data_IF_938864807644
#
_entry.id   IF_938864807644
#
_cell.length_a   1.000
_cell.length_b   1.000
_cell.length_c   1.000
_cell.angle_alpha   90.00
_cell.angle_beta   90.00
_cell.angle_gamma   90.00
#
_symmetry.space_group_name_H-M   'P 1'
#
loop_
_entity.id
_entity.type
_entity.pdbx_description
1 polymer ?
#
# COMPACT_ATOMS: atom_id res chain seq x y z
N UNK A 1 14.77 9.82 -11.86
CA UNK A 1 13.06 9.37 -11.32
C UNK A 1 11.95 10.60 -11.37
N UNK A 2 11.44 10.13 -12.58
CA UNK A 2 10.29 10.75 -12.87
C UNK A 2 9.02 11.39 -12.26
N UNK A 3 8.57 12.11 -11.93
CA UNK A 3 7.40 12.12 -11.40
C UNK A 3 6.95 12.23 -9.77
N UNK A 4 8.22 11.54 -9.43
CA UNK A 4 7.55 11.57 -7.62
C UNK A 4 9.29 12.57 -6.91
N UNK A 5 8.00 13.38 -6.22
CA UNK A 5 8.62 14.50 -5.41
C UNK A 5 9.27 13.81 -4.18
N UNK A 6 10.38 13.78 -3.70
CA UNK A 6 10.69 13.03 -2.42
C UNK A 6 10.72 13.97 -1.20
N UNK A 7 10.21 13.76 -0.32
CA UNK A 7 10.24 14.49 1.33
C UNK A 7 11.90 14.28 1.76
N UNK A 8 12.61 14.69 1.96
CA UNK A 8 14.23 14.30 2.50
C UNK A 8 13.71 12.96 4.08
N UNK A 9 12.79 13.49 4.69
CA UNK A 9 12.53 12.86 5.91
C UNK A 9 11.90 11.39 5.28
N UNK A 10 11.23 11.73 4.31
CA UNK A 10 10.41 10.13 4.04
C UNK A 10 11.44 9.29 3.66
N UNK A 11 12.87 9.81 2.95
CA UNK A 11 13.60 9.10 2.31
C UNK A 11 14.77 8.43 3.23
N UNK A 12 14.51 8.63 4.28
CA UNK A 12 15.47 8.41 5.54
C UNK A 12 14.45 7.34 6.10
N UNK A 13 13.35 7.74 6.72
CA UNK A 13 12.57 6.44 6.67
C UNK A 13 12.56 5.51 5.71
N UNK A 14 12.64 5.77 4.34
CA UNK A 14 12.88 4.18 3.85
C UNK A 14 14.05 3.86 3.77
N UNK A 15 14.91 4.56 4.06
CA UNK A 15 16.58 3.78 4.45
C UNK A 15 16.73 2.97 5.47
N UNK A 16 16.55 3.55 6.55
CA UNK A 16 15.87 2.93 7.94
C UNK A 16 15.21 1.92 7.43
N UNK A 17 14.22 1.50 7.03
CA UNK A 17 13.17 0.47 6.53
C UNK A 17 13.80 -0.30 6.04
N UNK A 18 14.73 -0.60 4.64
CA UNK A 18 15.56 -1.26 3.41
C UNK A 18 16.52 -1.92 4.54
N UNK A 19 17.46 -0.98 5.05
CA UNK A 19 18.69 -1.60 6.19
C UNK A 19 18.14 -2.42 7.18
N UNK A 20 16.79 -2.50 7.86
CA UNK A 20 16.11 -3.72 8.61
C UNK A 20 15.46 -4.95 7.97
N UNK A 21 14.78 -4.44 6.98
CA UNK A 21 14.41 -5.61 6.18
C UNK A 21 15.51 -6.75 5.44
N UNK A 22 16.19 -5.78 4.60
CA UNK A 22 17.21 -6.06 3.38
C UNK A 22 18.32 -6.83 4.62
N UNK A 23 18.41 -6.65 5.87
CA UNK A 23 19.64 -6.84 6.59
C UNK A 23 20.21 -8.58 6.37
N UNK A 24 21.32 -8.71 6.19
CA UNK A 24 21.64 -10.24 5.18
C UNK A 24 21.38 -11.35 6.21
N UNK A 25 21.52 -11.18 7.39
CA UNK A 25 21.97 -12.12 8.29
C UNK A 25 20.68 -11.98 9.60
N UNK A 26 19.60 -10.59 9.38
CA UNK A 26 19.19 -10.66 10.45
C UNK A 26 17.45 -9.94 10.37
N UNK A 27 17.18 -10.03 9.09
CA UNK A 27 16.07 -9.32 8.07
C UNK A 27 15.02 -9.01 9.60
N UNK A 28 14.22 -7.83 9.71
CA UNK A 28 14.04 -7.65 10.00
C UNK A 28 12.46 -6.88 10.09
N UNK A 29 11.21 -6.68 9.74
CA UNK A 29 9.61 -6.02 9.76
C UNK A 29 9.47 -5.26 10.95
N UNK A 30 8.97 -3.93 10.17
CA UNK A 30 7.86 -3.09 11.76
C UNK A 30 6.98 -4.30 11.93
N UNK A 31 6.51 -4.02 13.31
CA UNK A 31 5.05 -4.81 13.98
C UNK A 31 4.09 -5.00 13.03
N UNK A 32 3.57 -5.95 12.63
CA UNK A 32 2.88 -6.38 11.81
C UNK A 32 1.24 -6.39 12.70
N UNK A 33 1.83 -6.75 13.97
CA UNK A 33 0.59 -6.80 14.67
C UNK A 33 -0.29 -5.30 14.86
N UNK A 34 -1.30 -4.79 14.42
CA UNK A 34 -2.23 -3.41 14.32
C UNK A 34 -2.62 -3.23 16.25
N UNK A 35 -1.74 -2.35 16.50
CA UNK A 35 -2.03 -1.98 17.85
C UNK A 35 -2.75 -0.88 17.48
N UNK A 36 -3.89 -0.38 18.14
CA UNK A 36 -5.05 0.75 18.01
C UNK A 36 -3.98 2.12 17.26
N UNK A 37 -2.95 2.47 17.75
CA UNK A 37 -1.92 3.14 16.99
C UNK A 37 -1.31 3.11 15.71
N UNK A 38 -1.39 1.90 15.66
CA UNK A 38 -0.54 1.69 13.79
C UNK A 38 -1.71 1.94 12.57
N UNK A 39 -1.38 2.78 11.92
CA UNK A 39 -2.22 2.85 10.56
C UNK A 39 -1.84 2.15 9.50
N UNK A 40 -2.45 1.28 8.91
CA UNK A 40 -2.13 0.28 7.62
C UNK A 40 -2.50 0.98 6.64
N UNK A 41 -1.77 0.36 5.27
CA UNK A 41 -2.20 1.58 4.29
C UNK A 41 -3.17 1.24 3.85
N UNK A 42 -4.06 0.95 4.02
CA UNK A 42 -5.53 0.58 3.85
C UNK A 42 -6.37 1.82 3.93
N UNK A 43 -6.03 1.81 5.78
CA UNK A 43 -7.01 3.16 6.29
C UNK A 43 -6.53 3.91 6.09
N UNK A 44 -4.80 4.36 6.24
CA UNK A 44 -4.65 5.65 6.01
C UNK A 44 -4.80 6.00 4.38
N UNK A 45 -4.66 5.51 3.48
CA UNK A 45 -5.07 5.59 1.90
C UNK A 45 -6.77 6.04 1.96
N UNK A 46 -7.63 5.20 2.63
CA UNK A 46 -8.98 5.47 3.16
C UNK A 46 -8.94 6.80 3.71
N UNK A 47 -8.19 7.19 4.32
CA UNK A 47 -8.15 8.25 5.54
C UNK A 47 -7.71 9.57 4.63
N UNK A 48 -6.95 9.45 4.18
CA UNK A 48 -6.24 10.34 2.95
C UNK A 48 -6.80 10.84 1.72
N UNK A 49 -7.78 9.85 1.22
CA UNK A 49 -8.31 10.53 0.46
C UNK A 49 -9.00 11.60 0.12
N UNK A 50 -9.52 12.67 0.36
CA UNK A 50 -10.04 13.76 0.68
C UNK A 50 -8.78 15.30 0.77
N UNK A 51 -7.77 14.57 1.51
CA UNK A 51 -6.59 15.25 1.49
C UNK A 51 -6.33 15.33 0.27
N UNK A 52 -5.73 14.03 -0.28
CA UNK A 52 -5.19 13.62 -1.41
C UNK A 52 -5.77 14.54 -2.68
N UNK A 53 -7.14 14.65 -2.62
CA UNK A 53 -7.73 15.61 -3.76
C UNK A 53 -7.62 16.96 -3.55
N UNK A 54 -7.02 17.11 -2.69
CA UNK A 54 -7.19 19.29 -2.67
C UNK A 54 -5.99 19.19 -3.25
N UNK A 55 -4.47 18.29 -2.45
CA UNK A 55 -3.20 18.59 -2.82
C UNK A 55 -3.18 17.88 -4.57
N UNK A 56 -3.64 17.17 -4.73
CA UNK A 56 -3.15 16.96 -6.30
C UNK A 56 -4.27 18.01 -6.82
N UNK A 57 -4.96 18.22 -6.84
CA UNK A 57 -5.96 19.04 -7.49
C UNK A 57 -6.88 17.81 -8.48
N UNK A 58 -6.95 17.29 -9.06
CA UNK A 58 -7.44 15.86 -9.15
C UNK A 58 -9.30 16.05 -9.26
N UNK A 59 -10.03 15.69 -9.95
CA UNK A 59 -11.47 15.51 -10.09
C UNK A 59 -11.17 13.94 -9.50
N UNK A 60 -12.13 13.92 -8.40
CA UNK A 60 -13.29 12.68 -7.65
C UNK A 60 -12.70 11.73 -7.94
N UNK A 61 -13.18 11.29 -9.36
CA UNK A 61 -13.18 9.96 -10.33
C UNK A 61 -11.46 9.48 -10.24
N UNK A 62 -10.67 10.28 -10.64
CA UNK A 62 -9.33 10.47 -10.46
C UNK A 62 -8.64 10.02 -9.82
N UNK A 63 -8.78 10.72 -8.58
CA UNK A 63 -8.32 10.33 -7.22
C UNK A 63 -8.70 8.52 -7.10
N UNK A 64 -10.01 8.24 -6.87
CA UNK A 64 -10.53 6.88 -7.13
C UNK A 64 -9.19 5.77 -7.50
N UNK A 65 -9.60 6.21 -8.98
CA UNK A 65 -8.93 5.23 -9.91
C UNK A 65 -7.32 5.19 -9.29
N UNK A 66 -6.83 6.55 -9.38
CA UNK A 66 -4.88 6.41 -8.87
C UNK A 66 -5.20 5.53 -7.19
N UNK A 67 -6.12 5.62 -6.58
CA UNK A 67 -6.21 5.23 -5.46
C UNK A 67 -6.20 2.98 -5.57
N UNK A 68 -7.11 3.29 -6.44
CA UNK A 68 -7.53 1.96 -6.39
C UNK A 68 -6.56 1.25 -7.32
N UNK A 69 -6.08 2.04 -8.46
CA UNK A 69 -4.50 1.60 -9.09
C UNK A 69 -3.68 0.74 -8.08
N UNK A 70 -3.21 1.83 -7.21
CA UNK A 70 -2.11 1.84 -5.74
C UNK A 70 -2.45 0.52 -5.12
N UNK A 71 -3.66 0.70 -4.62
CA UNK A 71 -4.20 -0.74 -3.44
C UNK A 71 -3.85 -2.05 -4.56
N UNK A 72 -4.51 -2.38 -6.36
CA UNK A 72 -4.66 -3.05 -6.15
C UNK A 72 -3.47 -3.49 -7.45
N UNK A 73 -2.42 -2.99 -7.75
CA UNK A 73 -1.10 -2.93 -7.53
C UNK A 73 -0.27 -3.38 -6.59
N UNK A 74 -0.91 -2.91 -5.27
CA UNK A 74 0.20 -3.65 -3.87
C UNK A 74 -0.38 -5.30 -3.70
N UNK A 75 -1.51 -5.51 -3.57
CA UNK A 75 -2.01 -6.93 -3.70
C UNK A 75 -1.21 -7.78 -5.15
N UNK A 76 -1.29 -7.25 -5.93
CA UNK A 76 -0.27 -7.97 -7.07
C UNK A 76 1.05 -8.37 -6.53
N UNK A 77 1.70 -7.11 -6.40
CA UNK A 77 3.06 -6.68 -6.18
C UNK A 77 3.62 -8.14 -4.47
N UNK A 78 2.26 -7.57 -3.97
CA UNK A 78 2.83 -8.31 -2.66
C UNK A 78 2.71 -9.92 -2.72
N UNK A 79 1.98 -10.77 -4.23
CA UNK A 79 2.36 -11.94 -4.53
C UNK A 79 3.64 -12.04 -4.91
N UNK A 80 4.18 -11.26 -6.08
CA UNK A 80 4.91 -11.24 -7.00
C UNK A 80 6.71 -10.75 -6.67
N UNK A 81 6.41 -9.34 -6.73
CA UNK A 81 7.78 -8.68 -6.21
C UNK A 81 8.09 -7.44 -5.57
N UNK A 82 7.57 -7.19 -5.01
CA UNK A 82 8.03 -6.23 -3.84
C UNK A 82 8.55 -6.49 -2.59
N UNK A 83 7.80 -7.96 -2.45
CA UNK A 83 8.81 -8.24 -0.69
C UNK A 83 9.36 -9.64 -1.12
N UNK A 84 10.36 -9.76 0.20
CA UNK A 84 11.50 -10.84 0.31
C UNK A 84 10.67 -11.68 0.96
N UNK A 85 11.00 -13.30 0.42
CA UNK A 85 10.56 -14.32 0.26
C UNK A 85 9.88 -14.31 1.66
N UNK A 86 10.80 -13.77 2.68
CA UNK A 86 10.31 -14.39 4.35
C UNK A 86 9.05 -13.00 4.99
N UNK A 87 9.44 -11.99 3.93
CA UNK A 87 8.04 -11.19 4.47
C UNK A 87 6.96 -11.65 3.64
N UNK A 88 6.92 -11.67 2.52
CA UNK A 88 6.03 -12.62 1.82
C UNK A 88 4.97 -13.64 2.70
N UNK A 89 5.82 -14.57 3.19
CA UNK A 89 5.19 -15.57 4.12
C UNK A 89 4.23 -15.33 5.15
N UNK A 90 5.48 -14.11 6.00
CA UNK A 90 4.44 -13.43 7.48
C UNK A 90 3.08 -12.70 6.74
N UNK A 91 3.67 -11.59 5.65
CA UNK A 91 2.42 -10.85 5.46
C UNK A 91 1.37 -11.73 4.64
N UNK A 92 1.05 -12.85 3.92
CA UNK A 92 0.38 -13.52 3.28
C UNK A 92 -0.56 -14.21 4.63
N UNK A 93 0.50 -14.82 5.16
CA UNK A 93 -0.57 -15.62 6.42
C UNK A 93 -1.14 -14.78 7.39
N UNK A 94 -0.99 -13.28 7.75
CA UNK A 94 -1.47 -12.21 8.35
C UNK A 94 -2.83 -11.72 7.58
N UNK A 95 -2.82 -11.85 6.21
CA UNK A 95 -4.13 -11.42 5.37
C UNK A 95 -4.81 -12.14 5.36
N UNK A 96 -4.78 -13.41 4.99
CA UNK A 96 -5.77 -14.56 5.64
C UNK A 96 -6.29 -14.54 6.44
N UNK A 97 -5.35 -13.96 7.60
CA UNK A 97 -6.20 -14.54 9.18
C UNK A 97 -7.07 -13.20 9.07
N UNK A 98 -6.93 -11.51 8.50
CA UNK A 98 -7.56 -10.65 8.59
C UNK A 98 -8.99 -11.11 7.62
N UNK A 99 -8.86 -11.70 6.56
CA UNK A 99 -9.89 -12.11 5.84
C UNK A 99 -10.88 -12.89 6.68
N UNK A 100 -10.33 -13.92 7.53
CA UNK A 100 -11.09 -14.79 7.89
C UNK A 100 -12.03 -13.97 8.97
N UNK A 101 -11.08 -12.68 10.03
CA UNK A 101 -11.43 -12.20 11.05
C UNK A 101 -12.93 -11.46 10.92
N UNK A 102 -12.85 -10.74 9.45
CA UNK A 102 -13.36 -10.00 8.82
C UNK A 102 -14.49 -10.46 8.38
N UNK A 103 -15.05 -12.04 7.95
CA UNK A 103 -15.67 -12.85 7.77
C UNK A 103 -16.44 -13.16 8.56
N UNK A 104 -15.63 -13.28 9.61
CA UNK A 104 -16.44 -14.22 10.88
C UNK A 104 -17.17 -12.85 11.85
N UNK A 105 -17.05 -11.64 11.01
CA UNK A 105 -18.12 -10.76 11.80
C UNK A 105 -19.02 -10.61 11.08
N UNK A 106 -19.67 -10.77 9.72
CA UNK A 106 -20.74 -10.34 9.00
C UNK A 106 -21.91 -12.18 9.53
N UNK A 107 -21.25 -12.80 10.00
CA UNK A 107 -21.97 -14.72 10.29
C UNK A 107 -23.02 -13.92 11.07
N UNK A 108 -23.92 -13.19 11.38
CA UNK A 108 -25.24 -12.79 12.02
C UNK A 108 -26.55 -12.30 11.00
N UNK A 109 -27.20 -13.65 10.54
CA UNK A 109 -28.41 -14.03 9.89
C UNK A 109 -28.59 -12.71 8.51
N UNK A 110 -28.64 -13.19 7.93
CA UNK A 110 -29.22 -12.26 6.82
C UNK A 110 -29.36 -13.46 5.96
N UNK A 111 -30.73 -13.66 5.66
CA UNK A 111 -31.85 -14.54 4.61
C UNK A 111 -31.30 -13.86 3.53
N UNK A 112 -31.18 -15.15 2.81
CA UNK A 112 -31.65 -14.94 1.10
C UNK A 112 -32.26 -14.09 0.29
N UNK A 113 -31.67 -12.88 -0.08
CA UNK A 113 -32.53 -11.92 -1.27
C UNK A 113 -31.40 -12.22 -2.77
N UNK A 114 -31.85 -12.71 -3.71
CA UNK A 114 -30.77 -11.96 -5.00
C UNK A 114 -30.79 -10.53 -5.18
N UNK A 115 -29.90 -10.34 -4.78
CA UNK A 115 -29.63 -8.68 -5.80
C UNK A 115 -27.81 -9.03 -6.16
N UNK A 116 -27.51 -9.13 -7.32
CA UNK A 116 -26.00 -8.48 -7.82
C UNK A 116 -25.21 -7.63 -6.47
N UNK A 117 -24.96 -8.17 -5.44
CA UNK A 117 -24.42 -7.03 -4.19
C UNK A 117 -22.70 -7.31 -5.36
N UNK A 118 -22.29 -6.09 -6.00
CA UNK A 118 -21.35 -5.98 -6.22
C UNK A 118 -20.60 -6.30 -4.69
N UNK A 119 -19.49 -7.52 -4.37
CA UNK A 119 -18.72 -7.45 -3.57
C UNK A 119 -18.07 -6.04 -3.14
N UNK A 120 -18.42 -5.32 -1.78
CA UNK A 120 -17.87 -4.40 -1.12
C UNK A 120 -16.06 -4.09 -1.92
N UNK A 121 -15.94 -3.12 -2.85
CA UNK A 121 -14.46 -2.93 -3.16
C UNK A 121 -13.29 -3.18 -1.90
N UNK A 122 -13.80 -2.95 -0.86
CA UNK A 122 -12.92 -3.13 0.47
C UNK A 122 -12.06 -4.70 0.68
N UNK A 123 -13.11 -6.01 -0.18
CA UNK A 123 -12.73 -6.94 0.55
C UNK A 123 -11.29 -7.55 -0.63
N UNK A 124 -10.92 -7.06 -1.41
CA UNK A 124 -9.94 -7.26 -2.16
C UNK A 124 -8.53 -7.45 -1.58
N UNK A 125 -8.55 -6.20 -0.26
CA UNK A 125 -6.88 -5.19 -0.14
C UNK A 125 -6.69 -6.03 0.88
N UNK A 126 -6.08 -7.43 1.25
CA UNK A 126 -5.92 -7.69 2.09
C UNK A 126 -4.61 -7.42 2.41
N UNK A 127 -3.47 -7.20 1.25
CA UNK A 127 -2.13 -6.87 1.92
C UNK A 127 -2.74 -5.65 2.60
N UNK A 128 -2.49 -4.68 1.67
CA UNK A 128 -2.68 -3.26 2.25
C UNK A 128 -3.45 -3.11 3.36
N UNK A 129 -4.48 -4.02 4.23
CA UNK A 129 -5.00 -3.91 5.16
C UNK A 129 -4.17 -4.74 5.86
N UNK A 130 -2.75 -5.32 6.08
CA UNK A 130 -2.51 -5.78 7.12
C UNK A 130 -0.91 -4.79 7.04
N UNK A 131 -0.76 -4.40 6.30
CA UNK A 131 0.87 -3.60 5.87
C UNK A 131 1.17 -2.26 6.54
N UNK A 132 2.29 -2.02 7.39
CA UNK A 132 2.69 -0.28 7.59
C UNK A 132 3.07 0.09 7.11
N UNK A 133 2.95 1.21 7.02
CA UNK A 133 3.24 2.65 6.00
C UNK A 133 4.25 2.68 5.31
N UNK A 134 5.43 2.29 6.26
CA UNK A 134 6.68 2.42 5.15
C UNK A 134 7.14 1.18 4.20
N UNK A 135 5.94 -0.28 4.23
CA UNK A 135 5.34 -0.77 2.74
C UNK A 135 5.12 0.33 1.72
N UNK A 136 4.28 1.41 2.27
CA UNK A 136 4.17 2.05 1.06
C UNK A 136 4.74 2.92 0.39
N UNK A 137 5.98 3.23 0.91
CA UNK A 137 7.17 4.15 1.03
C UNK A 137 8.08 3.15 0.22
N UNK A 138 8.03 2.25 0.20
CA UNK A 138 9.03 0.87 -0.53
C UNK A 138 8.67 0.98 -1.73
N UNK A 139 6.86 0.86 -1.35
CA UNK A 139 6.13 0.68 -3.54
C UNK A 139 6.15 1.75 -4.21
N UNK A 140 6.06 2.73 -3.18
CA UNK A 140 6.29 4.33 -4.49
C UNK A 140 7.79 4.20 -5.09
N UNK A 141 8.80 3.60 -4.11
CA UNK A 141 9.70 3.55 -5.08
C UNK A 141 10.28 3.01 -6.08
N UNK A 142 9.18 1.52 -6.13
CA UNK A 142 9.41 0.67 -6.76
C UNK A 142 8.83 1.26 -8.42
N UNK A 143 7.26 1.64 -7.50
CA UNK A 143 5.92 2.00 -8.84
C UNK A 143 6.94 2.10 -10.50
N UNK A 144 7.97 3.15 -10.21
CA UNK A 144 8.52 3.57 -11.58
C UNK A 144 8.89 2.23 -12.21
N UNK A 145 9.34 1.20 -11.52
CA UNK A 145 9.87 0.56 -12.11
C UNK A 145 9.00 -0.48 -12.47
N UNK A 146 7.76 -0.59 -11.73
CA UNK A 146 6.87 -1.58 -12.00
C UNK A 146 5.95 -0.87 -13.45
N UNK A 147 5.94 0.38 -13.42
CA UNK A 147 5.17 0.56 -14.04
C UNK A 147 5.59 0.41 -15.95
N UNK A 148 7.29 0.58 -15.71
CA UNK A 148 7.77 0.90 -17.06
C UNK A 148 8.23 -1.17 -17.56
N UNK A 149 7.60 -2.12 -16.23
CA UNK A 149 7.51 -2.97 -16.72
C UNK A 149 5.92 -3.61 -17.39
N UNK A 150 5.24 -2.63 -16.76
CA UNK A 150 4.11 -2.98 -17.42
C UNK A 150 4.05 -2.51 -18.90
N UNK A 151 4.84 -1.03 -19.02
CA UNK A 151 4.57 -0.81 -20.72
C UNK A 151 5.01 -1.82 -21.65
N UNK A 152 6.46 -2.07 -21.36
CA UNK A 152 7.27 -3.41 -21.77
C UNK A 152 6.29 -4.51 -22.02
N UNK A 153 5.63 -4.95 -20.87
CA UNK A 153 4.46 -6.47 -21.50
C UNK A 153 3.35 -5.80 -22.59
N UNK A 154 2.83 -5.09 -22.19
CA UNK A 154 1.49 -4.52 -22.59
C UNK A 154 1.94 -3.93 -24.38
N UNK A 155 3.10 -4.09 -24.45
CA UNK A 155 3.49 -3.16 -25.97
C UNK A 155 2.98 -1.82 -26.28
N UNK A 156 2.60 -1.37 -25.61
CA UNK A 156 1.79 -0.19 -25.54
C UNK A 156 2.45 0.84 -24.21
N UNK A 157 3.07 1.66 -24.15
CA UNK A 157 3.20 2.90 -23.01
C UNK A 157 2.09 3.62 -23.04
N UNK A 158 2.26 3.34 -21.27
CA UNK A 158 0.90 4.04 -20.70
C UNK A 158 0.81 5.41 -20.86
N UNK A 159 -0.71 6.13 -21.04
CA UNK A 159 -0.62 7.60 -21.57
C UNK A 159 -0.23 8.72 -20.67
N UNK A 160 0.88 9.40 -21.33
CA UNK A 160 0.84 10.72 -20.42
C UNK A 160 -0.29 11.45 -19.57
N UNK A 161 -1.66 11.34 -20.07
CA UNK A 161 -2.89 11.78 -19.58
C UNK A 161 -3.26 10.47 -18.61
N UNK A 162 -2.67 9.31 -18.30
CA UNK A 162 -3.26 8.37 -17.24
C UNK A 162 -1.75 8.71 -16.05
N UNK A 163 -0.80 8.50 -16.55
CA UNK A 163 0.60 8.70 -16.01
C UNK A 163 0.69 9.73 -14.82
N UNK A 164 0.50 11.20 -15.51
CA UNK A 164 0.26 12.34 -14.46
C UNK A 164 -0.20 12.35 -13.46
N UNK A 165 -1.60 12.14 -13.91
CA UNK A 165 -2.93 11.90 -12.47
C UNK A 165 -2.72 11.00 -11.36
N UNK A 166 -1.47 9.95 -11.60
CA UNK A 166 -1.00 9.08 -10.77
C UNK A 166 0.06 9.69 -9.71
N UNK A 167 1.34 10.35 -10.79
CA UNK A 167 2.32 10.80 -10.34
C UNK A 167 1.93 12.22 -9.09
N UNK A 168 0.53 12.84 -9.49
CA UNK A 168 -0.07 14.25 -9.26
C UNK A 168 -0.73 13.98 -7.77
N UNK A 169 -1.26 12.47 -7.62
CA UNK A 169 -1.52 11.68 -6.68
C UNK A 169 -0.34 10.57 -5.54
N UNK A 170 0.63 10.49 -6.25
CA UNK A 170 1.45 9.77 -5.25
C UNK A 170 1.96 11.14 -4.28
N UNK A 171 2.48 12.28 -5.06
CA UNK A 171 2.70 13.54 -4.26
C UNK A 171 2.19 13.77 -3.31
N UNK A 172 0.84 13.46 -3.49
CA UNK A 172 0.39 14.35 -2.63
C UNK A 172 0.21 13.51 -1.59
N UNK A 173 0.04 12.13 -1.28
CA UNK A 173 0.36 11.01 -0.57
C UNK A 173 1.61 11.39 0.31
N UNK A 174 2.71 11.37 -0.30
CA UNK A 174 3.53 12.07 0.17
C UNK A 174 3.67 13.18 0.90
N UNK A 175 2.77 14.59 0.69
CA UNK A 175 2.80 15.85 1.12
C UNK A 175 2.18 15.45 2.11
N UNK A 176 1.21 14.35 2.25
CA UNK A 176 0.12 14.05 3.74
C UNK A 176 1.43 13.49 4.66
N UNK A 177 2.03 12.23 4.14
CA UNK A 177 3.00 11.59 4.95
C UNK A 177 4.22 12.23 5.90
N UNK A 178 4.77 13.20 4.82
CA UNK A 178 5.58 14.03 5.27
C UNK A 178 5.96 14.46 6.98
N UNK A 179 4.55 14.60 7.37
CA UNK A 179 4.30 15.15 8.70
C UNK A 179 4.58 14.06 9.79
N UNK A 180 3.82 12.98 9.71
CA UNK A 180 3.27 11.45 10.32
C UNK A 180 4.60 11.23 10.52
N UNK A 181 4.13 10.44 12.46
CA UNK A 181 5.62 9.41 12.66
C UNK A 181 5.86 8.48 12.39
N UNK A 182 6.62 7.57 12.28
CA UNK A 182 6.55 5.99 11.82
C UNK A 182 7.09 5.31 13.02
N UNK A 183 7.55 3.57 12.39
CA UNK A 183 7.75 2.70 13.30
C UNK A 183 9.23 3.30 13.24
N UNK A 184 9.93 3.19 15.27
CA UNK A 184 10.86 3.36 15.42
C UNK A 184 12.01 2.12 15.25
N UNK A 185 12.99 1.77 14.27
CA UNK A 185 13.59 1.28 13.81
C UNK A 185 14.35 0.52 14.86
N UNK A 186 13.99 0.27 16.15
CA UNK A 186 14.64 -0.13 17.73
C UNK A 186 13.37 -1.15 17.78
N UNK A 187 12.07 -0.88 17.56
CA UNK A 187 10.72 -1.66 17.77
C UNK A 187 10.25 -2.92 16.46
N UNK A 188 10.93 -3.01 15.47
CA UNK A 188 11.71 -4.03 14.47
C UNK A 188 11.21 -5.26 14.72
N UNK A 189 10.87 -6.19 14.49
CA UNK A 189 10.80 -7.79 14.85
C UNK A 189 11.63 -8.62 13.62
N UNK A 190 12.02 -9.39 14.29
CA UNK A 190 13.20 -10.19 13.43
C UNK A 190 11.84 -11.09 12.48
N UNK A 191 12.12 -11.01 11.55
CA UNK A 191 11.72 -11.96 10.41
C UNK A 191 12.05 -13.58 10.75
N UNK A 192 11.16 -14.35 11.21
CA UNK A 192 11.37 -15.56 11.41
C UNK A 192 11.49 -16.77 10.36
#
# INVERSE_FOLDING_TARGET
MEGIDWPPRLLLVLRRHLEQVEHPEFPRTPPLTTTATQRTVLTFLLDAHECARQLSKLSEPFVDCCQNLVLDTIEQCCASSFLSSRERRVINLLAVQWEKRSEGRHGLKRRHNDKAAIPPATSSHKCAAVLPLEYLLRFFLALPSILAHYDKLGGSTMPASYKQPLWDYVNAILSIMKGMEFVDPAAYVLLK
#
